data_IF_423221482221
#
_entry.id   IF_423221482221
#
_cell.length_a   1.000
_cell.length_b   1.000
_cell.length_c   1.000
_cell.angle_alpha   90.00
_cell.angle_beta   90.00
_cell.angle_gamma   90.00
#
_symmetry.space_group_name_H-M   'P 1'
#
loop_
_entity.id
_entity.type
_entity.pdbx_description
1 polymer ?
#
# COMPACT_ATOMS: atom_id res chain seq x y z
N UNK A 1 10.28 50.86 -20.13
CA UNK A 1 8.28 50.58 -19.99
C UNK A 1 8.46 49.69 -21.45
N UNK A 2 9.06 49.09 -22.45
CA UNK A 2 8.94 48.76 -23.65
C UNK A 2 9.74 47.11 -23.19
N UNK A 3 10.58 46.87 -21.84
CA UNK A 3 11.17 45.37 -21.79
C UNK A 3 10.36 44.69 -20.95
N UNK A 4 9.59 44.95 -20.27
CA UNK A 4 8.63 44.49 -19.25
C UNK A 4 7.59 43.60 -20.35
N UNK A 5 6.49 44.44 -21.09
CA UNK A 5 5.86 43.86 -22.18
C UNK A 5 6.26 42.74 -23.01
N UNK A 6 7.47 42.86 -23.57
CA UNK A 6 8.05 41.71 -24.38
C UNK A 6 7.95 40.49 -23.32
N UNK A 7 8.82 40.56 -22.19
CA UNK A 7 8.64 39.47 -20.91
C UNK A 7 7.13 38.73 -20.86
N UNK A 8 5.64 39.66 -20.78
CA UNK A 8 4.44 38.80 -20.19
C UNK A 8 4.36 38.27 -21.62
N UNK A 9 4.55 38.84 -22.78
CA UNK A 9 4.25 38.21 -23.90
C UNK A 9 4.97 37.04 -24.61
N UNK A 10 6.36 36.74 -24.11
CA UNK A 10 6.75 35.49 -24.44
C UNK A 10 6.40 34.40 -23.55
N UNK A 11 5.94 34.56 -21.72
CA UNK A 11 5.59 33.81 -20.90
C UNK A 11 3.71 33.30 -21.38
N UNK A 12 2.73 34.05 -22.14
CA UNK A 12 2.01 34.22 -22.21
C UNK A 12 1.90 32.92 -23.62
N UNK A 13 2.83 33.24 -23.94
CA UNK A 13 2.51 32.53 -25.52
C UNK A 13 3.15 31.06 -25.67
N UNK A 14 4.32 30.47 -24.05
CA UNK A 14 4.37 29.46 -23.97
C UNK A 14 3.94 28.99 -23.05
N UNK A 15 2.98 29.08 -22.02
CA UNK A 15 1.82 29.24 -21.33
C UNK A 15 1.05 28.48 -22.08
N UNK A 16 0.60 28.82 -23.26
CA UNK A 16 -0.92 28.66 -23.84
C UNK A 16 -0.59 27.36 -25.25
N UNK A 17 0.99 27.07 -25.32
CA UNK A 17 1.34 26.25 -25.95
C UNK A 17 1.73 25.19 -25.65
N UNK A 18 1.72 24.85 -23.56
CA UNK A 18 2.20 23.54 -22.82
C UNK A 18 0.48 23.36 -22.89
N UNK A 19 0.34 22.51 -24.02
CA UNK A 19 -0.87 21.67 -23.35
C UNK A 19 -1.12 21.04 -22.20
N UNK A 20 -2.44 21.46 -21.48
CA UNK A 20 -2.37 21.40 -19.64
C UNK A 20 -2.36 19.87 -19.41
N UNK A 21 -2.17 18.90 -20.26
CA UNK A 21 -1.60 17.27 -19.69
C UNK A 21 -0.81 16.46 -20.71
N UNK A 22 0.18 16.42 -20.88
CA UNK A 22 0.97 15.55 -21.60
C UNK A 22 0.78 13.95 -21.05
N UNK A 23 0.65 13.28 -22.10
CA UNK A 23 0.51 11.65 -21.71
C UNK A 23 1.48 11.26 -21.40
N UNK A 24 1.87 10.51 -20.41
CA UNK A 24 2.84 10.43 -19.46
C UNK A 24 4.16 9.22 -20.11
N UNK A 25 5.76 9.35 -20.78
CA UNK A 25 6.12 8.77 -21.77
C UNK A 25 5.66 7.11 -21.59
N UNK A 26 5.35 6.80 -20.64
CA UNK A 26 5.62 5.21 -20.47
C UNK A 26 4.57 4.55 -21.10
N UNK A 27 2.98 5.81 -21.20
CA UNK A 27 1.43 5.31 -21.79
C UNK A 27 1.53 5.14 -23.27
N UNK A 28 2.82 5.67 -24.10
CA UNK A 28 3.51 5.91 -25.68
C UNK A 28 3.83 4.52 -25.89
N UNK A 29 3.69 3.40 -25.12
CA UNK A 29 4.24 2.17 -25.31
C UNK A 29 3.14 1.16 -25.14
N UNK A 30 2.37 0.87 -26.20
CA UNK A 30 0.86 0.04 -26.74
C UNK A 30 0.90 -0.78 -25.36
N UNK A 31 1.89 -1.89 -25.11
CA UNK A 31 1.64 -3.24 -24.31
C UNK A 31 1.50 -2.49 -22.73
N UNK A 32 2.18 -1.74 -22.37
CA UNK A 32 2.33 -1.07 -20.87
C UNK A 32 1.29 -0.29 -21.12
N UNK A 33 0.21 0.32 -22.01
CA UNK A 33 -0.76 1.53 -21.71
C UNK A 33 -2.25 0.02 -21.51
N UNK A 34 -1.48 -0.86 -22.10
CA UNK A 34 -2.92 -2.00 -21.98
C UNK A 34 -2.81 -2.71 -20.89
N UNK A 35 -1.73 -3.16 -20.39
CA UNK A 35 -1.10 -3.83 -18.73
C UNK A 35 -2.05 -2.74 -18.22
N UNK A 36 -1.82 -1.33 -17.72
CA UNK A 36 -1.87 -0.35 -17.08
C UNK A 36 -3.14 0.09 -16.56
N UNK A 37 -3.91 0.26 -18.02
CA UNK A 37 -5.47 -0.02 -18.00
C UNK A 37 -5.91 -0.84 -17.56
N UNK A 38 -5.67 -2.13 -17.63
CA UNK A 38 -6.20 -3.37 -16.77
C UNK A 38 -5.74 -3.36 -15.78
N UNK A 39 -4.82 -3.11 -15.21
CA UNK A 39 -4.25 -3.07 -13.78
C UNK A 39 -5.20 -2.03 -12.97
N UNK A 40 -5.48 -1.07 -13.50
CA UNK A 40 -5.92 0.42 -13.01
C UNK A 40 -7.71 -0.67 -12.79
N UNK A 41 -8.37 -1.07 -13.71
CA UNK A 41 -9.73 -1.45 -13.35
C UNK A 41 -9.57 -2.71 -12.56
N UNK A 42 -8.42 -3.46 -12.39
CA UNK A 42 -8.35 -4.68 -11.03
C UNK A 42 -8.14 -4.23 -9.92
N UNK A 43 -7.12 -3.03 -9.66
CA UNK A 43 -6.97 -2.61 -8.74
C UNK A 43 -8.09 -2.21 -7.67
N UNK A 44 -8.54 -1.10 -8.82
CA UNK A 44 -10.01 -0.48 -8.45
C UNK A 44 -10.87 -1.97 -7.77
N UNK A 45 -11.29 -2.95 -8.11
CA UNK A 45 -12.20 -3.85 -8.02
C UNK A 45 -11.67 -4.85 -6.85
N UNK A 46 -10.25 -4.78 -6.67
CA UNK A 46 -10.05 -5.43 -5.34
C UNK A 46 -10.18 -5.00 -4.20
N UNK A 47 -9.75 -3.69 -4.35
CA UNK A 47 -9.89 -2.54 -2.97
C UNK A 47 -11.19 -2.11 -3.46
N UNK A 48 -12.06 -2.53 -3.98
CA UNK A 48 -13.76 -2.61 -3.44
C UNK A 48 -14.12 -4.46 -2.53
N UNK A 49 -13.48 -4.58 -3.27
CA UNK A 49 -13.96 -5.94 -2.32
C UNK A 49 -13.09 -6.50 -1.13
N UNK A 50 -11.50 -5.54 -0.94
CA UNK A 50 -11.39 -5.82 0.10
C UNK A 50 -12.48 -4.69 1.76
N UNK A 51 -12.94 -3.69 0.96
CA UNK A 51 -13.57 -3.04 1.50
C UNK A 51 -15.49 -3.15 1.73
N UNK A 52 -15.80 -3.98 0.96
CA UNK A 52 -16.90 -5.05 1.03
C UNK A 52 -16.67 -6.44 1.88
N UNK A 53 -15.13 -6.97 2.02
CA UNK A 53 -15.40 -8.16 3.05
C UNK A 53 -15.40 -7.60 4.62
N UNK A 54 -15.02 -6.54 4.55
CA UNK A 54 -14.74 -5.92 6.03
C UNK A 54 -16.29 -5.25 6.84
N UNK A 55 -17.48 -5.01 5.22
CA UNK A 55 -18.68 -5.12 5.83
C UNK A 55 -19.44 -6.24 5.90
N UNK A 56 -18.96 -6.71 4.85
CA UNK A 56 -19.57 -8.08 4.78
C UNK A 56 -19.72 -9.19 6.26
N UNK A 57 -18.30 -9.34 6.66
CA UNK A 57 -18.20 -10.34 7.73
C UNK A 57 -18.62 -9.45 9.45
N UNK A 58 -18.88 -8.10 9.07
CA UNK A 58 -19.58 -7.10 10.02
C UNK A 58 -21.10 -7.75 10.28
N UNK A 59 -21.82 -8.20 8.66
CA UNK A 59 -23.07 -8.28 8.94
C UNK A 59 -23.48 -9.53 9.04
N UNK A 60 -22.05 -10.60 9.14
CA UNK A 60 -22.64 -11.87 9.40
C UNK A 60 -21.98 -12.26 11.06
N UNK A 61 -21.26 -11.20 11.62
CA UNK A 61 -21.00 -11.27 13.05
C UNK A 61 -20.87 -9.85 13.56
N UNK A 62 -21.06 -10.29 15.29
CA UNK A 62 -21.28 -8.65 15.86
C UNK A 62 -19.82 -8.60 16.57
N UNK A 63 -18.82 -9.86 16.29
CA UNK A 63 -17.31 -10.03 17.03
C UNK A 63 -16.63 -9.01 16.00
N UNK A 64 -15.55 -8.22 16.65
CA UNK A 64 -14.85 -6.77 16.18
C UNK A 64 -13.77 -8.26 15.69
N UNK A 65 -13.14 -9.33 16.19
CA UNK A 65 -12.32 -10.30 15.88
C UNK A 65 -12.55 -11.29 15.34
N UNK A 66 -13.78 -10.79 14.27
CA UNK A 66 -14.02 -11.84 13.25
C UNK A 66 -14.12 -10.92 11.89
N UNK A 67 -13.93 -9.81 11.63
CA UNK A 67 -13.21 -8.74 11.01
C UNK A 67 -11.90 -8.50 11.21
N UNK A 68 -11.20 -8.60 12.49
CA UNK A 68 -9.93 -8.29 12.20
C UNK A 68 -8.84 -9.80 11.94
N UNK A 69 -9.81 -10.79 11.94
CA UNK A 69 -8.59 -12.12 11.32
C UNK A 69 -8.68 -12.17 10.06
N UNK A 70 -8.94 -10.90 9.33
CA UNK A 70 -8.89 -10.98 7.78
C UNK A 70 -7.03 -10.63 7.60
N UNK A 71 -6.63 -9.58 9.14
CA UNK A 71 -5.26 -9.13 9.08
C UNK A 71 -4.62 -10.32 8.46
N UNK A 72 -4.71 -11.42 9.59
CA UNK A 72 -3.82 -12.63 9.62
C UNK A 72 -4.05 -13.29 8.64
N UNK A 73 -5.23 -13.54 8.09
CA UNK A 73 -5.76 -14.61 6.90
C UNK A 73 -5.02 -13.79 6.05
N UNK A 74 -4.48 -12.34 5.64
CA UNK A 74 -3.69 -11.90 4.51
C UNK A 74 -2.34 -11.76 4.75
N UNK A 75 -1.80 -12.00 5.77
CA UNK A 75 -0.11 -11.89 6.19
C UNK A 75 0.54 -13.25 6.35
N UNK A 76 0.02 -14.05 6.69
CA UNK A 76 0.20 -15.20 6.80
C UNK A 76 0.63 -15.84 5.64
N UNK A 77 0.08 -16.20 4.30
CA UNK A 77 0.65 -15.99 3.12
C UNK A 77 1.54 -15.50 2.94
N UNK A 78 1.20 -14.48 2.50
CA UNK A 78 2.12 -13.31 2.17
C UNK A 78 3.95 -13.31 2.87
N UNK A 79 4.23 -13.94 4.29
CA UNK A 79 5.14 -14.07 5.07
C UNK A 79 5.64 -15.59 4.26
N UNK A 80 4.62 -16.36 4.14
CA UNK A 80 5.01 -17.84 3.67
C UNK A 80 5.33 -17.87 2.34
N UNK A 81 4.83 -17.31 1.36
CA UNK A 81 5.70 -17.31 -0.05
C UNK A 81 6.08 -16.34 -0.68
N UNK A 82 6.07 -14.90 0.05
CA UNK A 82 6.64 -14.10 -0.93
C UNK A 82 8.48 -14.10 -1.12
N UNK A 83 9.05 -15.44 -0.80
CA UNK A 83 10.62 -15.72 -1.16
C UNK A 83 10.48 -16.76 -2.00
N UNK A 84 9.27 -17.66 -1.99
CA UNK A 84 9.08 -18.53 -3.40
C UNK A 84 8.81 -17.45 -4.71
N UNK A 85 7.93 -16.89 -4.54
CA UNK A 85 7.36 -15.90 -5.54
C UNK A 85 8.04 -15.21 -6.07
N UNK A 86 9.65 -14.45 -5.34
CA UNK A 86 10.50 -14.26 -5.71
C UNK A 86 10.93 -14.79 -7.10
N UNK A 87 11.16 -16.31 -6.71
CA UNK A 87 12.15 -17.33 -7.35
C UNK A 87 11.23 -17.46 -8.13
N UNK A 88 10.11 -17.84 -8.40
CA UNK A 88 9.03 -17.84 -9.21
C UNK A 88 8.67 -16.88 -10.39
N UNK A 89 9.04 -15.78 -10.15
CA UNK A 89 9.01 -14.70 -10.72
C UNK A 89 10.21 -14.51 -11.78
N UNK A 90 11.51 -15.03 -11.55
CA UNK A 90 12.52 -15.24 -12.37
C UNK A 90 12.89 -16.51 -12.91
N UNK A 91 12.34 -18.04 -12.38
CA UNK A 91 12.07 -19.33 -13.61
C UNK A 91 11.10 -19.21 -14.29
N UNK A 92 10.04 -18.70 -13.99
CA UNK A 92 8.61 -18.91 -14.87
C UNK A 92 8.84 -17.88 -15.59
N UNK A 93 7.79 -17.96 -17.08
CA UNK A 93 7.44 -17.32 -17.71
C UNK A 93 6.36 -15.87 -16.93
N UNK A 94 7.07 -14.96 -16.89
CA UNK A 94 6.48 -13.71 -15.93
C UNK A 94 4.59 -13.17 -16.62
N UNK A 95 4.71 -13.92 -18.10
CA UNK A 95 3.25 -13.46 -18.49
C UNK A 95 2.73 -14.58 -17.67
N UNK A 96 2.53 -15.80 -18.33
CA UNK A 96 1.90 -17.04 -17.59
C UNK A 96 1.47 -17.04 -16.06
N UNK A 97 3.46 -16.66 -15.51
CA UNK A 97 2.69 -16.28 -13.86
C UNK A 97 1.18 -15.79 -13.63
N UNK A 98 1.15 -14.47 -13.80
CA UNK A 98 0.39 -13.52 -14.17
C UNK A 98 -0.82 -13.63 -14.45
N UNK A 99 -1.04 -14.47 -15.47
CA UNK A 99 -2.33 -15.16 -16.31
C UNK A 99 -2.87 -16.08 -15.54
N UNK A 100 -1.97 -17.29 -14.79
CA UNK A 100 -2.44 -17.88 -13.21
C UNK A 100 -3.03 -16.96 -11.94
N UNK A 101 -2.25 -16.35 -11.56
CA UNK A 101 -2.56 -15.57 -10.31
C UNK A 101 -3.60 -14.63 -10.71
N UNK A 102 -3.84 -14.17 -11.72
CA UNK A 102 -5.00 -12.80 -12.16
C UNK A 102 -6.50 -14.37 -12.79
N UNK A 103 -6.32 -14.95 -13.16
CA UNK A 103 -7.38 -16.06 -13.04
C UNK A 103 -7.91 -16.95 -11.43
N UNK A 104 -6.93 -17.38 -10.91
CA UNK A 104 -6.96 -17.62 -9.64
C UNK A 104 -8.01 -16.52 -8.44
N UNK A 105 -7.56 -14.94 -8.51
CA UNK A 105 -8.17 -13.99 -8.29
C UNK A 105 -9.74 -13.79 -8.69
N UNK A 106 -9.60 -14.14 -10.18
CA UNK A 106 -10.91 -13.61 -10.86
C UNK A 106 -11.75 -15.59 -10.03
N UNK A 107 -11.68 -16.23 -10.15
CA UNK A 107 -12.20 -17.42 -9.29
C UNK A 107 -13.00 -17.28 -8.41
N UNK A 108 -11.32 -16.88 -7.27
CA UNK A 108 -11.37 -16.44 -5.27
C UNK A 108 -13.17 -15.53 -5.92
N UNK A 109 -12.80 -14.28 -6.37
CA UNK A 109 -13.88 -13.38 -6.54
C UNK A 109 -15.80 -13.94 -6.86
N UNK A 110 -15.47 -14.63 -7.86
CA UNK A 110 -16.75 -15.38 -8.12
C UNK A 110 -17.46 -16.41 -7.40
N UNK A 111 -16.06 -16.85 -7.16
CA UNK A 111 -17.18 -18.15 -5.86
C UNK A 111 -17.55 -17.02 -4.67
N UNK A 112 -16.42 -16.42 -3.93
CA UNK A 112 -17.39 -15.13 -2.99
C UNK A 112 -18.68 -14.90 -3.53
N UNK A 113 -18.70 -14.18 -4.61
CA UNK A 113 -19.95 -13.61 -5.35
C UNK A 113 -21.04 -14.31 -5.25
N UNK A 114 -20.71 -15.69 -6.08
CA UNK A 114 -21.85 -17.01 -5.77
C UNK A 114 -22.40 -17.61 -4.88
N UNK A 115 -21.57 -17.99 -3.49
CA UNK A 115 -22.20 -17.98 -2.19
C UNK A 115 -22.47 -17.30 -1.70
N UNK A 116 -21.96 -15.78 -1.76
CA UNK A 116 -23.75 -14.50 -0.88
C UNK A 116 -24.80 -14.80 -1.96
N UNK A 117 -24.58 -14.72 -3.43
CA UNK A 117 -25.96 -14.85 -3.81
C UNK A 117 -26.78 -15.85 -3.86
N UNK A 118 -26.06 -17.21 -3.28
CA UNK A 118 -27.40 -18.28 -2.48
C UNK A 118 -27.14 -18.34 -0.78
N UNK A 119 -27.25 -17.36 -0.86
CA UNK A 119 -27.37 -17.07 0.90
C UNK A 119 -26.21 -18.41 1.55
N UNK A 120 -25.10 -19.03 0.84
CA UNK A 120 -24.95 -19.59 1.74
C UNK A 120 -23.20 -19.31 1.80
N UNK A 121 -22.89 -18.46 2.04
CA UNK A 121 -21.95 -17.36 2.49
C UNK A 121 -21.69 -17.49 4.30
N UNK A 122 -20.57 -17.70 4.51
CA UNK A 122 -20.30 -17.81 6.36
C UNK A 122 -18.60 -17.35 6.22
N UNK A 123 -18.55 -17.14 7.13
CA UNK A 123 -16.94 -16.37 7.96
C UNK A 123 -15.50 -17.36 7.46
N UNK A 124 -15.97 -18.78 7.44
CA UNK A 124 -14.81 -19.58 6.67
C UNK A 124 -14.57 -19.30 5.43
N UNK A 125 -15.68 -19.67 4.47
CA UNK A 125 -15.81 -19.71 3.38
C UNK A 125 -14.75 -17.59 2.68
N UNK A 126 -15.49 -16.46 3.19
CA UNK A 126 -14.27 -15.60 3.25
C UNK A 126 -13.01 -15.88 3.80
N UNK A 127 -12.73 -16.07 4.72
CA UNK A 127 -11.10 -16.59 5.13
C UNK A 127 -10.36 -17.54 4.28
N UNK A 128 -11.02 -18.51 3.51
CA UNK A 128 -10.07 -19.41 3.07
C UNK A 128 -10.10 -18.92 1.38
N UNK A 129 -11.00 -18.13 1.27
CA UNK A 129 -11.27 -17.30 -0.03
C UNK A 129 -10.01 -16.36 -0.10
N UNK A 130 -9.84 -15.47 0.38
CA UNK A 130 -9.50 -14.45 1.25
C UNK A 130 -7.53 -14.62 1.50
N UNK A 131 -7.99 -15.98 1.94
CA UNK A 131 -6.29 -16.43 1.61
C UNK A 131 -5.62 -17.08 0.41
N UNK A 132 -6.85 -18.02 -0.19
CA UNK A 132 -6.33 -18.40 -1.64
C UNK A 132 -5.69 -16.55 -2.28
N UNK A 133 -6.48 -15.58 -2.26
CA UNK A 133 -6.29 -14.68 -2.92
C UNK A 133 -4.89 -13.84 -2.66
N UNK A 134 -4.73 -14.14 -0.77
CA UNK A 134 -3.36 -13.47 -0.59
C UNK A 134 -2.03 -14.36 -1.49
N UNK A 135 -2.06 -15.36 -0.97
CA UNK A 135 -1.48 -16.17 -1.95
C UNK A 135 -0.70 -16.13 -3.05
N UNK A 136 -2.14 -15.74 -3.99
CA UNK A 136 -2.07 -15.18 -5.64
C UNK A 136 -1.14 -14.08 -5.84
N UNK A 137 -1.55 -13.01 -4.68
CA UNK A 137 -1.15 -12.12 -4.79
C UNK A 137 0.56 -11.81 -4.58
N UNK A 138 0.77 -12.22 -3.45
CA UNK A 138 2.14 -13.01 -3.42
C UNK A 138 2.82 -13.36 -4.55
N UNK A 139 2.59 -13.90 -5.68
CA UNK A 139 3.46 -14.25 -6.46
C UNK A 139 2.64 -13.56 -7.72
N UNK A 140 1.72 -12.74 -7.90
CA UNK A 140 1.51 -11.63 -8.58
C UNK A 140 2.11 -10.24 -8.96
N UNK A 141 2.56 -9.88 -7.41
CA UNK A 141 3.32 -8.54 -7.59
C UNK A 141 4.60 -8.69 -8.17
N UNK A 142 5.50 -9.49 -7.67
CA UNK A 142 6.61 -9.60 -8.30
C UNK A 142 6.76 -9.57 -9.38
N UNK A 143 6.07 -10.70 -10.05
CA UNK A 143 5.73 -10.99 -11.67
C UNK A 143 5.46 -9.78 -12.38
N UNK A 144 4.91 -8.95 -11.98
CA UNK A 144 4.14 -7.79 -12.36
C UNK A 144 5.11 -6.56 -12.77
N UNK A 145 5.75 -6.48 -11.35
CA UNK A 145 7.24 -5.71 -11.63
C UNK A 145 8.43 -5.88 -11.76
N UNK A 146 8.37 -7.28 -12.44
CA UNK A 146 9.48 -7.79 -13.32
C UNK A 146 8.86 -8.12 -14.69
N UNK A 147 8.15 -7.34 -15.13
CA UNK A 147 7.47 -7.71 -16.27
C UNK A 147 7.55 -6.15 -17.15
N UNK A 148 7.14 -4.93 -15.99
CA UNK A 148 7.24 -3.94 -16.47
C UNK A 148 8.47 -3.50 -17.41
N UNK A 149 9.23 -3.86 -16.78
CA UNK A 149 10.97 -2.96 -17.66
C UNK A 149 10.97 -4.12 -18.93
N UNK A 150 10.19 -5.15 -19.23
CA UNK A 150 10.22 -5.86 -20.53
C UNK A 150 8.97 -5.19 -21.81
N UNK A 151 8.33 -4.43 -20.81
CA UNK A 151 7.62 -3.53 -22.06
C UNK A 151 7.97 -2.36 -22.41
N UNK A 152 8.33 -1.50 -21.88
CA UNK A 152 9.12 0.04 -21.82
C UNK A 152 10.73 -0.42 -22.87
N UNK A 153 10.39 -0.36 -24.12
CA UNK A 153 11.72 0.02 -24.89
C UNK A 153 12.47 1.04 -25.13
N UNK A 154 12.17 2.28 -24.13
CA UNK A 154 13.02 3.15 -23.60
C UNK A 154 13.45 2.95 -22.18
N UNK A 155 14.65 2.94 -21.77
CA UNK A 155 15.19 2.93 -20.05
C UNK A 155 14.89 4.04 -19.91
N UNK A 156 14.58 5.40 -20.25
CA UNK A 156 14.43 6.69 -19.52
C UNK A 156 12.81 6.65 -19.17
N UNK A 157 11.83 6.19 -20.24
CA UNK A 157 10.40 6.01 -19.28
C UNK A 157 10.26 4.68 -18.40
N UNK A 158 10.79 4.37 -17.74
CA UNK A 158 10.99 3.02 -16.59
C UNK A 158 10.77 4.10 -15.59
N UNK A 159 10.86 5.15 -15.15
CA UNK A 159 10.41 6.09 -13.97
C UNK A 159 9.16 6.52 -14.05
N UNK A 160 8.71 6.73 -15.42
CA UNK A 160 7.31 7.23 -15.90
C UNK A 160 6.61 5.82 -15.47
N UNK A 161 6.96 4.91 -15.77
CA UNK A 161 6.17 3.71 -15.67
C UNK A 161 5.76 3.28 -13.97
N UNK A 162 6.79 3.19 -13.07
CA UNK A 162 6.95 2.99 -11.97
C UNK A 162 5.66 4.19 -11.35
N UNK A 163 6.24 5.29 -11.72
CA UNK A 163 5.24 6.42 -11.11
C UNK A 163 3.43 6.09 -11.39
N UNK A 164 3.44 5.28 -12.71
CA UNK A 164 1.90 5.69 -13.30
C UNK A 164 1.48 3.90 -12.52
N UNK A 165 2.67 3.06 -12.30
CA UNK A 165 1.74 1.82 -11.35
C UNK A 165 1.32 2.72 -10.07
N UNK A 166 2.02 3.45 -9.45
CA UNK A 166 1.47 3.99 -8.07
C UNK A 166 0.11 4.77 -8.10
N UNK A 167 -0.15 5.87 -9.37
CA UNK A 167 -1.08 6.28 -9.45
C UNK A 167 -2.44 5.40 -9.80
N UNK A 168 -2.03 4.38 -10.06
CA UNK A 168 -2.87 3.26 -10.06
C UNK A 168 -3.40 2.85 -8.46
N UNK A 169 -2.58 2.48 -8.08
CA UNK A 169 -3.07 1.81 -6.92
C UNK A 169 -3.58 3.17 -6.07
N UNK A 170 -2.83 4.03 -6.10
CA UNK A 170 -3.61 5.25 -5.39
C UNK A 170 -5.10 5.71 -5.55
N UNK A 171 -5.37 5.95 -6.96
CA UNK A 171 -6.74 5.47 -7.35
C UNK A 171 -7.52 4.83 -7.57
N UNK A 172 -6.83 3.22 -7.09
CA UNK A 172 -7.86 2.34 -6.58
C UNK A 172 -8.18 1.94 -5.16
N UNK A 173 -7.45 3.03 -4.32
CA UNK A 173 -7.22 2.98 -3.02
C UNK A 173 -8.55 4.19 -2.49
N UNK A 174 -8.35 5.26 -3.11
CA UNK A 174 -9.21 6.38 -3.35
C UNK A 174 -11.35 5.74 -4.11
N UNK A 175 -10.78 5.16 -5.25
CA UNK A 175 -11.75 5.13 -6.09
C UNK A 175 -13.17 3.66 -5.55
N UNK A 176 -11.71 2.53 -5.15
CA UNK A 176 -12.68 1.86 -4.52
C UNK A 176 -13.50 1.31 -3.73
N UNK A 177 -13.40 1.79 -2.23
CA UNK A 177 -13.81 1.95 -1.12
C UNK A 177 -14.96 2.99 -1.66
N UNK A 178 -15.16 4.12 -1.91
CA UNK A 178 -16.66 4.55 -2.46
C UNK A 178 -17.18 3.79 -3.39
N UNK A 179 -16.78 3.73 -4.36
CA UNK A 179 -17.48 1.97 -5.28
C UNK A 179 -18.17 1.19 -4.58
N UNK A 180 -17.30 0.29 -3.43
CA UNK A 180 -17.86 -0.35 -3.08
C UNK A 180 -19.32 -0.07 -2.04
N UNK A 181 -18.93 0.84 -1.21
CA UNK A 181 -20.43 1.48 -0.49
C UNK A 181 -21.52 1.65 -1.16
N UNK A 182 -21.27 2.20 -2.85
CA UNK A 182 -22.83 2.48 -3.42
C UNK A 182 -22.98 1.34 -3.89
N UNK A 183 -22.18 0.19 -4.60
CA UNK A 183 -22.46 -1.16 -4.94
C UNK A 183 -23.40 -1.70 -3.76
N UNK A 184 -22.66 -1.78 -2.45
CA UNK A 184 -23.36 -2.32 -1.39
C UNK A 184 -24.98 -1.65 -1.24
N UNK A 185 -24.51 -0.76 -1.44
CA UNK A 185 -25.64 0.15 -0.91
C UNK A 185 -27.13 0.05 -2.04
N UNK A 186 -26.88 -0.01 -2.65
CA UNK A 186 -27.77 -0.31 -4.20
C UNK A 186 -28.19 -1.93 -4.74
N UNK A 187 -26.99 -2.57 -4.63
CA UNK A 187 -27.48 -3.61 -5.19
C UNK A 187 -27.06 -4.98 -4.48
N UNK A 188 -25.74 -4.84 -3.69
CA UNK A 188 -25.61 -5.95 -2.25
C UNK A 188 -24.46 -6.16 -2.16
N UNK A 189 -23.67 -6.78 -1.81
CA UNK A 189 -22.39 -7.50 -0.98
C UNK A 189 -22.29 -8.68 -2.72
N UNK A 190 -22.55 -8.89 -3.01
CA UNK A 190 -22.75 -9.95 -3.93
C UNK A 190 -22.41 -9.53 -5.64
N UNK A 191 -22.59 -8.80 -5.58
CA UNK A 191 -22.06 -7.92 -6.93
C UNK A 191 -21.00 -6.98 -6.96
N UNK A 192 -20.80 -6.66 -5.82
CA UNK A 192 -19.30 -5.86 -5.61
C UNK A 192 -18.01 -7.03 -5.74
N UNK A 193 -18.24 -8.26 -5.45
CA UNK A 193 -17.79 -9.13 -5.80
C UNK A 193 -17.53 -9.98 -6.92
N UNK A 194 -19.14 -10.15 -8.42
CA UNK A 194 -18.87 -10.25 -9.12
C UNK A 194 -18.11 -9.07 -10.10
N UNK A 195 -18.41 -7.85 -9.83
CA UNK A 195 -17.44 -7.07 -10.60
C UNK A 195 -16.12 -6.84 -10.54
N UNK A 196 -15.73 -7.35 -8.83
CA UNK A 196 -14.21 -7.16 -9.05
C UNK A 196 -13.65 -8.72 -9.39
N UNK A 197 -14.06 -9.69 -10.23
CA UNK A 197 -13.92 -11.04 -10.70
C UNK A 197 -14.30 -10.71 -12.30
N UNK A 198 -15.11 -9.67 -12.76
CA UNK A 198 -15.01 -9.19 -14.34
C UNK A 198 -13.84 -8.31 -14.36
N UNK A 199 -13.80 -7.58 -13.00
CA UNK A 199 -12.16 -6.82 -13.13
C UNK A 199 -10.75 -7.35 -13.85
N UNK A 200 -11.21 -8.38 -13.38
CA UNK A 200 -9.69 -9.08 -13.24
C UNK A 200 -9.98 -9.86 -14.93
N UNK A 201 -10.80 -9.84 -15.92
CA UNK A 201 -11.00 -10.43 -17.44
C UNK A 201 -10.29 -9.05 -17.77
N UNK A 202 -10.10 -7.48 -17.58
CA UNK A 202 -9.43 -6.45 -17.87
C UNK A 202 -8.08 -6.81 -18.25
N UNK A 203 -7.63 -7.46 -17.23
CA UNK A 203 -5.95 -7.79 -17.08
C UNK A 203 -5.79 -9.16 -18.21
N UNK A 204 -6.46 -10.20 -17.94
CA UNK A 204 -6.10 -10.86 -18.79
C UNK A 204 -6.37 -10.96 -20.29
N UNK A 205 -7.73 -10.39 -20.89
CA UNK A 205 -7.74 -9.14 -21.78
C UNK A 205 -6.40 -8.58 -22.36
N UNK A 206 -5.91 -7.66 -21.67
CA UNK A 206 -4.58 -7.08 -21.75
C UNK A 206 -3.54 -8.23 -21.92
N UNK A 207 -2.81 -8.69 -21.25
CA UNK A 207 -2.54 -10.09 -21.30
C UNK A 207 -2.65 -10.28 -22.62
N UNK A 208 -3.52 -11.00 -23.00
CA UNK A 208 -3.89 -11.67 -24.27
C UNK A 208 -3.69 -10.82 -25.40
N UNK A 209 -3.98 -9.67 -25.59
CA UNK A 209 -3.88 -8.55 -26.81
C UNK A 209 -2.21 -7.87 -26.99
N UNK A 210 -1.61 -7.96 -25.87
CA UNK A 210 -0.11 -8.52 -25.85
C UNK A 210 0.86 -9.06 -26.15
N UNK A 211 0.49 -10.38 -26.65
CA UNK A 211 0.78 -11.43 -27.03
C UNK A 211 1.85 -12.01 -26.25
N UNK A 212 2.46 -12.79 -27.14
CA UNK A 212 4.04 -13.48 -26.11
C UNK A 212 5.17 -12.16 -25.93
N UNK A 213 6.06 -11.71 -25.09
CA UNK A 213 6.94 -11.18 -24.52
C UNK A 213 8.00 -11.42 -24.10
N UNK A 214 8.91 -11.70 -25.05
CA UNK A 214 10.16 -11.75 -24.94
C UNK A 214 10.89 -11.75 -23.65
N UNK A 215 11.85 -12.59 -22.91
CA UNK A 215 11.88 -12.14 -21.69
C UNK A 215 13.14 -13.25 -21.45
N UNK A 216 14.62 -12.98 -20.56
CA UNK A 216 15.34 -13.34 -20.61
C UNK A 216 15.04 -14.24 -19.04
N UNK A 217 15.36 -15.79 -19.31
CA UNK A 217 15.06 -16.70 -18.04
C UNK A 217 16.34 -16.83 -17.72
N UNK A 218 16.30 -16.92 -15.96
CA UNK A 218 18.00 -16.79 -15.50
C UNK A 218 18.33 -18.61 -15.99
N UNK A 219 18.91 -19.04 -15.98
CA UNK A 219 19.38 -20.38 -16.12
C UNK A 219 19.68 -20.74 -14.44
N UNK A 220 19.26 -22.48 -14.05
CA UNK A 220 19.57 -22.62 -12.68
C UNK A 220 20.86 -22.40 -11.95
N UNK A 221 22.42 -22.28 -13.06
CA UNK A 221 23.23 -22.19 -12.29
C UNK A 221 23.36 -20.54 -12.12
N UNK A 222 22.56 -19.37 -12.86
CA UNK A 222 22.64 -18.30 -12.33
C UNK A 222 21.89 -17.68 -10.87
N UNK A 223 20.50 -18.61 -10.24
CA UNK A 223 19.85 -18.80 -9.26
C UNK A 223 20.81 -19.11 -7.81
N UNK A 224 21.74 -19.88 -7.82
CA UNK A 224 22.65 -20.39 -6.92
C UNK A 224 23.88 -19.47 -6.20
N UNK A 225 23.49 -18.07 -6.91
CA UNK A 225 24.85 -17.18 -6.07
C UNK A 225 23.80 -16.46 -4.87
N UNK A 226 25.04 -16.91 -3.72
CA UNK A 226 24.80 -17.00 -2.50
C UNK A 226 22.82 -17.37 -1.94
N UNK A 227 22.95 -18.19 -1.05
CA UNK A 227 21.42 -18.76 -0.51
C UNK A 227 21.07 -17.40 0.16
N UNK A 228 19.21 -17.26 -0.72
CA UNK A 228 18.32 -16.30 -0.08
C UNK A 228 18.37 -16.17 1.49
N UNK A 229 18.61 -16.75 2.15
CA UNK A 229 18.90 -16.57 3.62
C UNK A 229 19.84 -16.01 4.13
N UNK A 230 21.04 -15.99 3.52
CA UNK A 230 22.41 -15.33 3.35
C UNK A 230 22.65 -13.78 3.14
N UNK A 231 21.64 -13.46 2.28
CA UNK A 231 21.20 -12.07 1.52
C UNK A 231 19.93 -11.47 2.68
N UNK A 232 19.21 -11.82 3.12
CA UNK A 232 18.17 -11.67 4.58
C UNK A 232 19.03 -11.23 5.67
N UNK A 233 20.30 -12.17 6.01
CA UNK A 233 20.86 -12.25 7.22
C UNK A 233 21.65 -10.91 6.78
N UNK A 234 22.43 -10.50 6.04
CA UNK A 234 23.16 -9.63 5.68
C UNK A 234 22.72 -8.29 5.80
N UNK A 235 21.43 -8.28 5.22
CA UNK A 235 20.28 -7.32 4.98
C UNK A 235 19.66 -7.16 6.76
N UNK A 236 19.47 -7.80 7.36
CA UNK A 236 19.05 -7.56 9.07
C UNK A 236 20.19 -6.88 9.74
N UNK A 237 21.72 -7.56 9.58
CA UNK A 237 22.77 -6.96 9.73
C UNK A 237 22.98 -5.71 9.28
N UNK A 238 23.08 -5.18 8.25
CA UNK A 238 22.80 -3.76 8.00
C UNK A 238 22.02 -2.66 8.98
N UNK A 239 20.74 -3.08 8.84
CA UNK A 239 19.41 -2.31 9.45
C UNK A 239 20.09 -2.19 11.12
N UNK A 240 20.56 -3.42 11.60
CA UNK A 240 20.84 -3.20 12.88
C UNK A 240 22.39 -2.38 12.99
N UNK A 241 22.72 -2.55 12.41
CA UNK A 241 24.20 -1.86 12.09
C UNK A 241 24.03 -0.29 11.76
N UNK A 242 23.14 0.54 11.81
CA UNK A 242 22.63 1.77 11.16
C UNK A 242 20.80 2.31 11.95
N UNK A 243 21.47 3.01 13.45
CA UNK A 243 20.77 3.20 14.49
C UNK A 243 19.19 4.28 13.42
N UNK A 244 19.82 4.96 12.05
CA UNK A 244 18.33 5.90 11.92
C UNK A 244 18.06 4.95 10.61
N UNK A 245 18.23 3.87 10.04
CA UNK A 245 17.60 3.36 9.69
C UNK A 245 16.83 2.09 10.66
N UNK A 246 17.52 1.55 11.72
CA UNK A 246 16.54 0.99 12.78
C UNK A 246 15.64 1.76 13.38
N UNK A 247 15.93 2.98 13.75
CA UNK A 247 15.18 3.52 14.82
C UNK A 247 13.58 3.97 13.87
N UNK A 248 14.08 4.15 12.12
CA UNK A 248 12.59 4.99 11.62
C UNK A 248 12.20 3.27 11.29
N UNK A 249 12.27 2.36 11.34
CA UNK A 249 11.56 0.86 11.60
C UNK A 249 10.55 0.63 12.38
N UNK A 250 11.80 0.76 13.40
CA UNK A 250 10.67 0.82 14.53
C UNK A 250 9.94 1.58 15.01
N UNK A 251 9.75 2.91 14.45
CA UNK A 251 8.69 3.98 14.61
C UNK A 251 7.69 3.78 13.66
N UNK A 252 8.24 3.00 12.61
CA UNK A 252 6.86 2.73 12.06
C UNK A 252 5.94 1.24 12.16
N UNK A 253 6.79 0.46 12.67
CA UNK A 253 6.27 -0.92 13.06
C UNK A 253 5.15 -0.42 14.23
N UNK A 254 5.61 0.23 15.66
CA UNK A 254 4.88 0.46 16.54
C UNK A 254 3.80 1.31 16.14
N UNK A 255 3.83 2.58 15.14
CA UNK A 255 3.16 3.43 14.79
C UNK A 255 1.76 2.64 13.98
N UNK A 256 2.55 1.97 13.24
CA UNK A 256 1.13 0.98 12.33
C UNK A 256 0.43 0.31 12.93
N UNK A 257 1.64 -0.28 13.68
CA UNK A 257 0.49 -1.65 14.86
C UNK A 257 -0.43 -1.44 15.77
N UNK A 258 -0.44 -0.15 16.93
CA UNK A 258 -1.29 0.86 17.41
C UNK A 258 -2.13 1.34 16.70
N UNK A 259 -1.82 1.83 15.36
CA UNK A 259 -3.06 3.01 14.76
C UNK A 259 -3.93 2.22 13.73
N UNK A 260 -3.69 0.78 13.68
CA UNK A 260 -4.54 -0.18 12.55
C UNK A 260 -5.73 -0.40 13.09
N UNK A 261 -6.92 0.60 12.37
CA UNK A 261 -7.90 0.45 12.92
C UNK A 261 -9.21 0.36 11.93
N UNK A 262 -8.52 0.03 11.16
CA UNK A 262 -9.55 -0.15 9.41
C UNK A 262 -10.64 -0.84 9.43
N UNK A 263 -10.27 -2.38 10.31
CA UNK A 263 -11.16 -3.77 10.26
C UNK A 263 -12.28 -3.18 11.20
N UNK A 264 -11.82 -2.13 11.92
CA UNK A 264 -13.04 -1.39 13.26
C UNK A 264 -13.68 -0.91 12.15
N UNK A 265 -13.85 -0.25 10.81
CA UNK A 265 -14.61 0.94 10.89
C UNK A 265 -16.08 0.76 10.02
N UNK A 266 -16.21 -0.92 9.87
CA UNK A 266 -17.61 -1.02 9.82
C UNK A 266 -18.45 -1.00 10.98
N UNK A 267 -17.38 -1.32 12.28
CA UNK A 267 -18.14 -0.97 13.70
C UNK A 267 -18.77 0.38 13.97
N UNK A 268 -17.68 1.41 13.58
CA UNK A 268 -17.76 2.79 13.70
C UNK A 268 -18.80 3.07 13.18
N UNK A 269 -19.23 3.27 11.34
CA UNK A 269 -20.30 3.27 10.90
C UNK A 269 -21.24 2.98 11.27
N UNK A 270 -21.03 1.59 11.25
CA UNK A 270 -23.18 1.09 11.97
C UNK A 270 -23.09 0.88 13.37
N UNK A 271 -22.41 0.82 14.59
CA UNK A 271 -22.89 1.03 15.52
C UNK A 271 -22.30 2.11 16.70
N UNK A 272 -21.74 3.09 15.94
CA UNK A 272 -21.66 4.10 16.16
C UNK A 272 -22.09 5.35 15.67
N UNK A 273 -21.75 5.68 14.12
CA UNK A 273 -22.74 6.80 13.90
C UNK A 273 -23.69 6.54 13.08
N UNK A 274 -24.08 4.87 13.48
CA UNK A 274 -25.59 4.85 12.44
C UNK A 274 -26.18 5.16 11.23
N UNK A 275 -24.61 5.01 10.59
CA UNK A 275 -24.50 4.94 9.03
C UNK A 275 -24.60 4.05 8.43
N UNK A 276 -25.44 4.15 7.08
CA UNK A 276 -25.17 3.10 5.84
C UNK A 276 -24.02 3.10 5.14
N UNK A 277 -23.59 1.38 4.21
CA UNK A 277 -22.90 1.78 3.09
C UNK A 277 -22.49 2.37 2.54
N UNK A 278 -22.85 3.56 2.11
CA UNK A 278 -22.47 4.81 1.40
C UNK A 278 -21.54 5.52 2.43
N UNK A 279 -22.12 6.15 3.84
CA UNK A 279 -21.24 6.51 4.34
C UNK A 279 -20.06 5.82 4.60
N UNK A 280 -20.10 4.15 4.93
CA UNK A 280 -18.92 3.91 5.31
C UNK A 280 -18.06 4.15 4.17
N UNK A 281 -18.48 3.82 2.64
CA UNK A 281 -17.59 4.00 1.78
C UNK A 281 -16.27 5.18 1.47
N UNK A 282 -17.43 6.37 1.70
CA UNK A 282 -17.06 8.08 2.35
C UNK A 282 -16.09 7.23 3.22
N UNK A 283 -16.33 7.18 4.49
CA UNK A 283 -15.03 6.91 5.37
C UNK A 283 -13.84 6.72 4.86
N UNK A 284 -14.20 5.94 4.58
CA UNK A 284 -12.76 4.82 4.00
C UNK A 284 -11.91 4.99 3.16
N UNK A 285 -12.51 5.81 2.20
CA UNK A 285 -11.64 7.02 0.61
C UNK A 285 -11.17 7.87 1.67
N UNK A 286 -11.78 8.17 2.36
CA UNK A 286 -11.61 9.45 3.42
C UNK A 286 -10.08 9.61 3.69
N UNK A 287 -9.45 8.46 4.03
CA UNK A 287 -8.22 7.91 4.61
C UNK A 287 -7.53 8.08 3.34
N UNK A 288 -7.31 7.73 2.20
CA UNK A 288 -6.80 7.51 1.03
C UNK A 288 -6.81 8.85 0.23
N UNK A 289 -8.01 10.23 0.34
CA UNK A 289 -7.79 10.97 -0.31
C UNK A 289 -7.00 11.70 0.87
N UNK A 290 -6.74 12.15 1.70
CA UNK A 290 -5.86 12.32 3.44
C UNK A 290 -4.67 11.79 2.17
N UNK A 291 -4.14 11.15 1.79
CA UNK A 291 -3.09 10.75 1.70
C UNK A 291 -2.32 11.37 0.35
N UNK A 292 -3.08 10.86 -0.49
CA UNK A 292 -2.93 12.07 -1.77
C UNK A 292 -3.04 13.61 -1.83
N UNK A 293 -3.29 13.89 -0.79
CA UNK A 293 -3.40 15.31 -0.68
C UNK A 293 -2.20 15.89 -0.29
N UNK A 294 -1.93 15.00 0.66
CA UNK A 294 -0.60 15.19 1.35
C UNK A 294 1.07 14.96 0.75
N UNK A 295 0.56 14.12 0.02
CA UNK A 295 1.28 13.45 -1.37
C UNK A 295 1.21 14.30 -2.29
N UNK A 296 0.72 14.93 -2.97
CA UNK A 296 0.63 16.19 -3.54
C UNK A 296 1.21 17.54 -2.92
N UNK A 297 1.02 18.12 -1.66
CA UNK A 297 1.48 19.14 -1.21
C UNK A 297 2.88 18.61 -1.33
N UNK A 298 3.23 17.57 -0.31
CA UNK A 298 4.34 17.43 -0.09
C UNK A 298 5.77 17.53 -1.66
N UNK A 299 4.91 17.01 -2.84
CA UNK A 299 5.88 16.43 -3.87
C UNK A 299 5.67 18.25 -4.38
N UNK A 300 5.22 19.25 -4.00
CA UNK A 300 5.45 20.47 -4.83
C UNK A 300 6.67 21.17 -3.41
N UNK A 301 7.56 20.24 -2.88
CA UNK A 301 8.73 20.91 -2.46
C UNK A 301 9.81 20.10 -2.52
N UNK A 302 10.37 20.83 -2.88
CA UNK A 302 11.97 20.84 -3.75
C UNK A 302 13.27 20.15 -3.01
N UNK A 303 13.17 20.56 -1.76
CA UNK A 303 13.54 19.69 -0.64
C UNK A 303 13.33 19.87 0.46
N UNK A 304 13.23 18.61 1.46
CA UNK A 304 12.45 19.08 2.55
C UNK A 304 13.85 18.81 3.98
N UNK A 305 13.85 19.81 4.66
CA UNK A 305 14.63 19.99 5.70
C UNK A 305 14.19 19.46 6.69
N UNK A 306 15.07 18.91 7.89
CA UNK A 306 14.70 18.71 9.66
C UNK A 306 13.81 17.24 9.36
N UNK A 307 14.27 16.29 8.30
CA UNK A 307 13.65 15.29 7.99
C UNK A 307 12.81 13.91 9.08
N UNK A 308 14.06 14.38 10.48
CA UNK A 308 13.56 13.33 11.61
C UNK A 308 12.27 14.39 12.28
N UNK A 309 12.71 15.75 12.34
CA UNK A 309 11.68 16.28 13.20
C UNK A 309 10.38 15.99 12.41
N UNK A 310 10.23 16.35 10.82
CA UNK A 310 8.88 16.44 10.23
C UNK A 310 8.26 15.13 10.55
N UNK A 311 9.07 13.59 10.61
CA UNK A 311 9.04 12.17 10.87
C UNK A 311 7.75 12.15 12.33
N UNK A 312 8.77 12.88 13.17
CA UNK A 312 8.19 12.14 14.35
C UNK A 312 6.71 13.30 14.43
N UNK A 313 6.88 14.79 14.11
CA UNK A 313 5.82 15.44 13.97
C UNK A 313 4.45 14.59 12.97
N UNK A 314 4.76 13.64 11.97
CA UNK A 314 3.92 13.31 11.13
C UNK A 314 3.40 11.88 11.60
N UNK A 315 4.13 11.18 12.56
CA UNK A 315 3.20 9.82 13.35
C UNK A 315 2.89 10.33 14.82
N UNK A 316 3.06 11.55 15.26
CA UNK A 316 2.60 12.04 16.50
C UNK A 316 0.96 12.71 15.59
N UNK A 317 1.02 13.06 14.70
CA UNK A 317 -0.49 13.41 14.30
C UNK A 317 -1.43 12.57 13.94
N UNK A 318 -0.94 11.05 13.20
CA UNK A 318 -1.41 10.33 13.35
C UNK A 318 -1.92 9.24 14.27
N UNK A 319 -1.57 9.62 15.91
CA UNK A 319 -1.64 8.63 16.66
C UNK A 319 -2.86 9.70 17.08
N UNK A 320 -2.89 10.99 17.08
CA UNK A 320 -3.59 11.80 17.61
C UNK A 320 -4.80 11.91 16.56
N UNK A 321 -4.64 12.02 15.14
CA UNK A 321 -5.53 11.89 14.82
C UNK A 321 -6.99 10.27 14.35
N UNK A 322 -5.73 9.17 15.16
CA UNK A 322 -6.64 7.75 15.26
C UNK A 322 -7.47 7.84 16.99
N UNK A 323 -7.19 9.06 17.85
CA UNK A 323 -7.82 9.51 18.69
C UNK A 323 -8.85 10.01 18.57
N UNK A 324 -8.53 10.87 17.63
CA UNK A 324 -9.84 11.62 17.35
C UNK A 324 -10.89 11.27 16.56
N UNK A 325 -10.60 9.87 15.50
CA UNK A 325 -11.38 9.03 14.69
C UNK A 325 -11.76 8.18 15.86
N UNK A 326 -11.52 7.81 17.25
CA UNK A 326 -12.33 6.75 18.33
C UNK A 326 -12.97 7.29 19.06
N UNK A 327 -13.23 8.87 19.42
CA UNK A 327 -13.77 9.85 20.19
C UNK A 327 -15.11 10.28 19.34
N UNK A 328 -14.83 10.64 18.14
CA UNK A 328 -15.63 10.93 16.99
C UNK A 328 -17.26 10.24 17.33
N UNK A 329 -18.28 10.94 17.57
CA UNK A 329 -19.33 10.35 17.55
C UNK A 329 -20.30 11.16 16.24
N UNK A 330 -19.53 11.97 15.09
CA UNK A 330 -20.15 12.81 13.94
C UNK A 330 -19.73 12.66 13.18
N UNK A 331 -20.39 12.12 11.55
CA UNK A 331 -19.56 11.76 10.24
C UNK A 331 -18.29 12.71 9.87
N UNK A 332 -18.90 13.77 9.90
CA UNK A 332 -17.99 14.73 9.02
C UNK A 332 -16.46 14.95 9.95
N UNK A 333 -16.50 14.82 11.27
CA UNK A 333 -15.62 15.00 12.48
C UNK A 333 -14.81 13.53 11.55
N UNK A 334 -15.49 12.29 12.04
CA UNK A 334 -14.51 11.26 11.73
C UNK A 334 -14.03 11.26 10.23
N UNK A 335 -14.83 11.58 9.46
CA UNK A 335 -14.59 11.57 8.03
C UNK A 335 -12.81 12.53 7.91
N UNK A 336 -12.94 13.60 8.27
CA UNK A 336 -12.22 14.51 8.84
C UNK A 336 -10.51 13.66 9.41
N UNK A 337 -10.90 13.19 10.42
CA UNK A 337 -10.02 12.47 11.44
C UNK A 337 -9.31 11.15 10.58
N UNK A 338 -9.93 10.87 10.06
CA UNK A 338 -9.24 9.62 8.68
C UNK A 338 -8.43 10.28 7.51
N UNK A 339 -8.96 11.57 6.89
CA UNK A 339 -8.63 12.09 6.22
C UNK A 339 -6.92 12.46 6.83
N UNK A 340 -6.94 13.22 7.93
CA UNK A 340 -5.69 13.39 8.87
C UNK A 340 -5.13 12.21 8.88
N UNK A 341 -6.09 11.09 9.51
CA UNK A 341 -4.88 9.64 9.31
C UNK A 341 -3.99 9.29 7.99
N UNK A 342 -4.46 9.53 6.83
CA UNK A 342 -4.47 8.78 5.82
C UNK A 342 -3.29 9.84 5.18
N UNK A 343 -3.12 11.57 5.32
CA UNK A 343 -1.90 12.42 5.79
C UNK A 343 -0.91 12.28 6.39
N UNK A 344 -1.45 12.22 7.55
CA UNK A 344 -0.05 11.67 8.29
C UNK A 344 0.45 10.26 8.09
N UNK A 345 0.43 9.68 7.64
CA UNK A 345 0.95 8.54 7.38
C UNK A 345 1.54 8.28 6.11
N UNK A 346 0.97 9.02 4.85
CA UNK A 346 1.73 9.35 3.68
C UNK A 346 2.85 10.14 3.64
N UNK A 347 2.80 11.30 4.68
CA UNK A 347 4.13 12.27 4.86
C UNK A 347 4.84 10.99 5.47
N UNK A 348 4.87 10.51 6.55
CA UNK A 348 5.80 9.80 7.53
C UNK A 348 6.57 8.69 6.05
N UNK A 349 5.35 8.05 5.49
CA UNK A 349 5.59 6.78 4.21
C UNK A 349 6.95 7.50 3.73
N UNK A 350 6.59 8.69 2.71
CA UNK A 350 7.65 9.80 2.28
C UNK A 350 9.06 9.28 2.99
N UNK A 351 8.95 10.34 4.12
CA UNK A 351 9.82 10.40 4.77
C UNK A 351 11.19 9.44 4.87
N UNK A 352 10.09 7.96 5.83
CA UNK A 352 11.01 7.29 5.88
C UNK A 352 11.81 6.06 4.81
N UNK A 353 11.14 6.24 3.40
CA UNK A 353 11.40 5.85 2.82
C UNK A 353 12.54 6.67 2.16
N UNK A 354 12.38 8.27 1.67
CA UNK A 354 13.88 8.68 1.80
C UNK A 354 14.97 8.88 2.54
N UNK A 355 14.81 8.69 3.89
CA UNK A 355 16.02 8.54 5.17
C UNK A 355 16.44 6.70 4.64
N UNK A 356 15.70 6.11 4.38
CA UNK A 356 16.32 4.68 4.11
C UNK A 356 17.05 4.67 2.87
N UNK A 357 16.40 5.23 1.92
CA UNK A 357 17.27 5.40 0.39
C UNK A 357 18.56 6.10 0.42
N UNK A 358 18.47 7.03 1.37
CA UNK A 358 19.66 7.88 1.35
C UNK A 358 20.98 7.28 2.12
N UNK A 359 20.10 6.53 3.14
CA UNK A 359 21.18 6.52 4.23
C UNK A 359 21.93 4.70 3.93
N UNK A 360 21.08 4.02 2.26
CA UNK A 360 21.42 2.50 2.32
C UNK A 360 22.47 2.94 0.74
N UNK A 361 23.52 2.19 1.14
CA UNK A 361 24.15 2.09 -0.21
C UNK A 361 23.90 1.19 -1.79
N UNK A 362 24.15 1.38 -2.79
CA UNK A 362 23.26 0.67 -4.02
C UNK A 362 23.83 -1.04 -3.60
N UNK A 363 24.65 -1.00 -3.74
CA UNK A 363 25.02 -2.94 -3.10
C UNK A 363 24.13 -3.37 -2.41
N UNK A 364 23.69 -2.80 -1.19
CA UNK A 364 22.64 -3.44 -0.03
C UNK A 364 21.42 -3.14 -0.09
N UNK A 365 20.68 -2.35 -1.11
CA UNK A 365 19.78 -1.65 -1.38
C UNK A 365 18.77 -2.62 -1.29
N UNK A 366 18.71 -3.62 -2.39
CA UNK A 366 17.54 -4.83 -2.72
C UNK A 366 17.76 -5.97 -1.49
N UNK A 367 18.52 -6.18 -0.61
CA UNK A 367 18.04 -7.16 0.44
C UNK A 367 17.78 -6.74 1.47
N UNK A 368 17.86 -5.48 1.70
CA UNK A 368 17.16 -4.26 2.68
C UNK A 368 15.64 -4.22 2.52
N UNK A 369 15.99 -3.32 1.01
CA UNK A 369 14.22 -3.03 0.81
C UNK A 369 13.48 -4.61 0.99
N UNK A 370 13.42 -6.22 0.58
CA UNK A 370 13.26 -7.07 1.08
C UNK A 370 12.42 -7.26 2.53
N UNK A 371 13.45 -7.38 3.20
CA UNK A 371 13.39 -7.08 5.19
C UNK A 371 12.45 -6.37 5.43
N UNK A 372 12.90 -4.97 4.43
CA UNK A 372 11.75 -3.58 5.31
C UNK A 372 10.58 -3.99 4.99
N UNK A 373 9.85 -4.82 3.30
CA UNK A 373 8.98 -5.09 2.90
C UNK A 373 8.28 -5.92 4.16
N UNK A 374 8.62 -7.21 5.03
CA UNK A 374 8.18 -8.11 5.71
C UNK A 374 7.65 -6.73 7.10
N UNK A 375 8.69 -6.26 7.84
CA UNK A 375 7.98 -5.10 8.35
C UNK A 375 6.95 -3.89 8.07
N UNK A 376 7.10 -3.53 6.66
CA UNK A 376 6.10 -2.71 6.41
C UNK A 376 4.70 -3.62 6.24
N UNK A 377 4.60 -4.44 5.65
CA UNK A 377 3.69 -5.81 5.60
C UNK A 377 2.88 -6.21 7.07
N UNK A 378 4.06 -6.53 8.01
CA UNK A 378 3.74 -7.23 9.14
C UNK A 378 2.93 -6.15 10.15
N UNK A 379 3.31 -4.97 10.50
CA UNK A 379 2.82 -3.63 11.14
C UNK A 379 1.72 -3.67 11.23
N UNK A 380 0.86 -2.88 9.78
CA UNK A 380 -0.47 -2.77 10.39
C UNK A 380 -1.62 -4.28 10.38
N UNK A 381 -1.37 -5.17 9.70
CA UNK A 381 -1.55 -6.65 9.78
C UNK A 381 -2.05 -7.29 10.85
N UNK A 382 -0.86 -7.37 11.87
CA UNK A 382 -0.41 -7.50 13.13
C UNK A 382 -1.27 -6.79 13.60
N UNK A 383 -1.38 -5.38 13.72
CA UNK A 383 -2.18 -4.19 14.40
C UNK A 383 -3.84 -4.38 14.59
N UNK A 384 -4.40 -4.59 13.12
CA UNK A 384 -5.47 -5.20 12.54
C UNK A 384 -6.21 -6.25 13.74
N UNK A 385 -5.78 -7.61 13.87
CA UNK A 385 -5.30 -8.34 14.93
C UNK A 385 -5.71 -7.94 16.54
N UNK A 386 -4.91 -7.00 16.66
CA UNK A 386 -4.67 -6.22 18.16
C UNK A 386 -5.68 -5.33 17.95
N UNK A 387 -6.06 -5.06 17.57
CA UNK A 387 -6.93 -3.42 17.89
C UNK A 387 -8.59 -4.71 17.57
N UNK A 388 -9.19 -5.42 17.10
CA UNK A 388 -9.36 -6.49 17.53
C UNK A 388 -9.93 -6.93 18.49
N UNK A 389 -8.79 -7.81 18.99
CA UNK A 389 -8.82 -8.24 20.50
C UNK A 389 -9.09 -7.50 21.53
N UNK A 390 -8.39 -5.97 21.31
CA UNK A 390 -8.64 -4.93 22.23
C UNK A 390 -10.36 -4.66 22.33
N UNK A 391 -11.03 -4.70 20.84
CA UNK A 391 -12.27 -4.21 20.62
C UNK A 391 -13.19 -4.96 21.08
N UNK A 392 -13.18 -6.02 20.83
CA UNK A 392 -13.55 -7.14 21.42
C UNK A 392 -13.55 -7.69 23.58
N UNK A 393 -12.90 -7.65 23.97
CA UNK A 393 -12.59 -6.62 25.29
C UNK A 393 -13.38 -5.69 26.30
N UNK A 394 -12.93 -4.53 25.19
CA UNK A 394 -13.65 -3.08 26.22
C UNK A 394 -14.34 -2.32 24.94
N UNK A 395 -14.25 -2.75 23.87
CA UNK A 395 -15.43 -2.33 22.92
C UNK A 395 -14.39 -1.10 21.60
N UNK A 396 -15.21 -0.76 20.53
CA UNK A 396 -14.45 -0.52 19.53
C UNK A 396 -13.76 0.86 19.57
N UNK A 397 -14.50 1.69 20.19
CA UNK A 397 -14.03 3.38 20.68
C UNK A 397 -12.75 3.04 21.63
N UNK A 398 -12.90 2.09 22.33
CA UNK A 398 -11.66 2.33 23.41
C UNK A 398 -10.53 1.33 22.73
N UNK A 399 -10.71 0.57 21.55
CA UNK A 399 -9.62 -0.06 20.89
C UNK A 399 -9.00 1.08 20.13
N UNK A 400 -9.59 1.51 19.43
CA UNK A 400 -9.68 2.45 18.84
C UNK A 400 -8.74 4.03 19.57
N UNK A 401 -9.00 4.57 20.31
CA UNK A 401 -8.19 5.47 21.33
C UNK A 401 -6.95 5.00 21.96
N UNK A 402 -7.14 3.65 22.36
CA UNK A 402 -5.93 3.12 23.00
C UNK A 402 -4.75 2.86 21.67
N UNK A 403 -5.18 2.49 20.83
CA UNK A 403 -4.08 2.32 19.65
C UNK A 403 -3.60 3.97 19.57
N UNK A 404 -4.00 5.19 19.42
CA UNK A 404 -3.92 6.13 18.84
C UNK A 404 -3.03 6.56 19.73
N UNK A 405 -3.01 6.45 21.50
CA UNK A 405 -2.31 6.77 22.45
C UNK A 405 -0.91 5.93 22.71
N UNK A 406 -1.21 4.79 21.83
CA UNK A 406 0.15 3.83 22.25
C UNK A 406 0.61 3.91 21.24
N UNK A 407 0.43 4.85 19.48
CA UNK A 407 1.44 5.09 18.88
C UNK A 407 1.79 6.77 19.53
N UNK A 408 1.08 7.82 20.05
CA UNK A 408 2.28 8.69 20.69
C UNK A 408 3.00 8.10 21.34
N UNK A 409 3.01 7.32 22.57
CA UNK A 409 3.52 6.85 23.39
C UNK A 409 4.92 6.50 22.95
N UNK A 410 4.79 5.41 21.50
CA UNK A 410 5.75 5.16 20.95
C UNK A 410 6.60 5.86 20.06
N UNK A 411 6.04 7.27 19.83
CA UNK A 411 6.67 8.22 19.57
C UNK A 411 7.40 8.88 20.16
N UNK A 412 7.04 8.48 21.31
CA UNK A 412 8.10 9.34 22.54
C UNK A 412 9.48 8.39 23.06
N UNK A 413 8.74 7.49 22.98
CA UNK A 413 10.12 6.37 23.25
C UNK A 413 11.28 5.83 22.82
N UNK A 414 10.73 5.91 21.14
CA UNK A 414 11.39 6.08 19.95
C UNK A 414 12.27 7.90 19.94
N UNK A 415 11.82 8.43 20.00
CA UNK A 415 12.80 10.05 20.32
C UNK A 415 13.36 9.63 21.46
N UNK A 416 13.52 9.27 22.41
CA UNK A 416 14.02 9.42 23.46
C UNK A 416 15.34 8.09 23.30
N UNK A 417 14.91 6.93 23.13
CA UNK A 417 15.84 5.83 22.77
C UNK A 417 16.80 6.54 21.39
N UNK A 418 16.57 7.30 20.63
CA UNK A 418 17.31 7.24 19.18
C UNK A 418 17.14 9.04 18.82
N UNK A 419 17.66 9.52 19.60
CA UNK A 419 17.40 11.26 19.70
C UNK A 419 18.16 11.69 18.14
N UNK A 420 19.25 10.61 17.75
CA UNK A 420 19.71 10.58 16.22
C UNK A 420 19.06 10.78 14.88
N UNK A 421 17.71 10.41 14.85
CA UNK A 421 17.14 10.20 14.28
C UNK A 421 16.10 11.69 14.22
N UNK A 422 16.20 11.97 15.46
CA UNK A 422 14.96 13.33 15.44
C UNK A 422 16.07 14.47 15.19
N UNK A 423 17.64 14.92 15.09
CA UNK A 423 18.27 15.51 14.61
C UNK A 423 18.71 15.32 13.26
N UNK A 424 17.91 14.14 12.36
CA UNK A 424 18.39 13.86 11.07
C UNK A 424 17.67 15.16 10.37
N UNK A 425 18.53 15.54 9.51
CA UNK A 425 18.25 16.35 8.65
C UNK A 425 18.26 16.51 6.92
N UNK A 426 18.85 15.33 6.37
CA UNK A 426 18.46 15.10 5.00
C UNK A 426 19.54 15.45 4.59
N UNK A 427 21.32 15.64 4.68
CA UNK A 427 22.02 16.00 4.34
C UNK A 427 23.33 15.64 4.71
N UNK A 428 22.78 14.42 5.92
CA UNK A 428 24.17 13.94 6.86
C UNK A 428 24.42 12.73 5.69
N UNK A 429 26.20 13.01 5.44
CA UNK A 429 26.92 11.88 4.66
C UNK A 429 26.63 10.27 4.83
N UNK A 430 26.23 9.21 4.46
CA UNK A 430 26.56 8.14 4.46
C UNK A 430 27.97 7.69 5.03
N UNK A 431 27.42 7.57 5.99
CA UNK A 431 28.69 7.38 7.56
C UNK A 431 29.64 6.39 6.64
N UNK A 432 30.71 6.99 6.53
CA UNK A 432 31.48 5.73 5.45
C UNK A 432 32.37 4.92 6.69
N UNK A 433 31.29 3.66 6.92
CA UNK A 433 31.85 2.91 7.55
C UNK A 433 32.04 1.60 7.01
N UNK A 434 32.08 1.52 5.93
CA UNK A 434 32.15 -0.14 5.03
C UNK A 434 33.16 0.48 4.09
N UNK A 435 34.30 -0.03 4.65
CA UNK A 435 35.72 -0.02 3.73
C UNK A 435 34.77 -1.54 2.89
N UNK A 436 34.47 -1.07 1.20
CA UNK A 436 34.34 -2.27 0.71
C UNK A 436 35.20 -3.64 0.63
N UNK A 437 34.54 -4.56 1.13
CA UNK A 437 35.92 -5.80 1.46
C UNK A 437 36.01 -6.56 -0.14
N UNK A 438 35.59 -6.04 -1.10
CA UNK A 438 36.09 -6.56 -2.69
C UNK A 438 37.17 -5.66 -3.23
N UNK A 439 37.72 -5.17 -2.35
CA UNK A 439 39.01 -4.08 -2.77
C UNK A 439 40.36 -4.39 -2.14
N UNK A 440 40.18 -5.82 -1.23
CA UNK A 440 41.54 -6.08 -0.97
C UNK A 440 41.86 -7.21 -1.29
#
# INVERSE_FOLDING_TARGET
MVTISYILEIGEHELLKKGFIKIPPALHHRRYALLWGGLLISVTGSQMQLWALFWHIRTLSDQPIAVSGIGLVRVVPVLIFSLLAGVAADRYNRRSLIIVTQTTMMLEALALGLLTLWGHIQIWHIYLLTGIQAVAGAFDLPARQSLVPNLITRPEDLSSAFSMNSIAQDLGAVVGPGLSGLVISYFGQYEVYILNAVSFLAVLLALFLMGPIPQQIKSDAQVTGSGTLGSIKEGIQYILSKPIILSSMVLDFWATFFSSANTLLPFVARDILNVGAIQYGWLSASQSIGGVIADFILSQRAKIRRQGTLLFAAVTLFGIATVLFGISRVFWLTMLALAGVGAADAVSTILRNTIRQLQTPDYIRGRMTGVVQIFFSGGPQLGEIESGLVAQAFGTPIAIISGGIGCVIAVALVALRWPELRKYNGDEPILAGSKNPAAA
#
